data_IF_784033188166
#
_entry.id   IF_784033188166
#
_cell.length_a   1.000
_cell.length_b   1.000
_cell.length_c   1.000
_cell.angle_alpha   90.00
_cell.angle_beta   90.00
_cell.angle_gamma   90.00
#
_symmetry.space_group_name_H-M   'P 1'
#
loop_
_entity.id
_entity.type
_entity.pdbx_description
1 polymer ?
#
# COMPACT_ATOMS: atom_id res chain seq x y z
N UNK A 1 -1.18 9.76 -10.96
CA UNK A 1 -0.51 10.91 -10.84
C UNK A 1 -0.77 12.18 -10.04
N UNK A 2 0.34 12.64 -9.05
CA UNK A 2 -0.03 13.69 -8.49
C UNK A 2 0.71 14.54 -8.94
N UNK A 3 -0.90 15.59 -9.20
CA UNK A 3 -0.42 16.95 -10.01
C UNK A 3 0.54 17.47 -8.96
N UNK A 4 1.01 17.79 -7.79
CA UNK A 4 1.83 18.41 -7.27
C UNK A 4 3.24 17.99 -7.20
N UNK A 5 3.42 16.70 -8.08
CA UNK A 5 4.63 16.46 -8.49
C UNK A 5 5.22 17.35 -9.41
N UNK A 6 6.75 17.79 -9.77
CA UNK A 6 7.42 18.48 -10.30
C UNK A 6 7.11 18.03 -12.03
N UNK A 7 6.86 19.13 -12.46
CA UNK A 7 6.41 18.65 -14.24
C UNK A 7 7.67 17.65 -14.96
N UNK A 8 8.68 17.86 -15.07
CA UNK A 8 9.68 16.58 -15.41
C UNK A 8 9.56 15.32 -14.78
N UNK A 9 9.27 15.38 -13.59
CA UNK A 9 8.45 13.75 -13.37
C UNK A 9 7.60 13.20 -13.75
N UNK A 10 6.29 14.25 -13.90
CA UNK A 10 5.33 13.74 -14.44
C UNK A 10 5.38 13.46 -15.76
N UNK A 11 6.06 14.04 -16.58
CA UNK A 11 6.52 13.63 -18.01
C UNK A 11 7.55 12.48 -18.04
N UNK A 12 8.09 12.34 -17.57
CA UNK A 12 9.00 11.07 -17.32
C UNK A 12 8.31 9.84 -17.11
N UNK A 13 7.31 9.92 -16.05
CA UNK A 13 6.06 9.14 -15.62
C UNK A 13 4.97 8.30 -16.47
N UNK A 14 4.57 9.34 -17.64
CA UNK A 14 4.18 9.17 -18.42
C UNK A 14 4.67 8.70 -20.37
N UNK A 15 5.96 9.19 -20.16
CA UNK A 15 6.81 8.66 -21.33
C UNK A 15 7.15 7.62 -20.97
N UNK A 16 7.70 6.80 -19.66
CA UNK A 16 8.10 5.99 -18.89
C UNK A 16 7.19 4.96 -19.09
N UNK A 17 5.76 4.62 -18.45
CA UNK A 17 4.67 3.90 -18.43
C UNK A 17 3.67 3.73 -20.39
N UNK A 18 4.35 4.48 -21.07
CA UNK A 18 3.75 4.27 -22.27
C UNK A 18 1.94 4.19 -22.12
N UNK A 19 1.51 4.72 -21.29
CA UNK A 19 -0.20 5.38 -21.11
C UNK A 19 -0.32 6.09 -22.46
N UNK A 20 -1.56 5.37 -22.77
CA UNK A 20 -2.47 5.96 -24.45
C UNK A 20 -3.43 6.70 -23.81
N UNK A 21 -3.82 6.78 -22.32
CA UNK A 21 -5.06 7.74 -21.82
C UNK A 21 -4.58 7.98 -20.40
N UNK A 22 -5.36 9.38 -20.55
CA UNK A 22 -5.25 10.12 -19.05
C UNK A 22 -6.38 10.40 -18.92
N UNK A 23 -6.68 9.74 -17.67
CA UNK A 23 -7.83 10.92 -17.02
C UNK A 23 -7.81 11.44 -15.97
N UNK A 24 -8.45 12.95 -16.27
CA UNK A 24 -8.54 13.58 -15.58
C UNK A 24 -9.31 14.69 -15.44
N UNK A 25 -8.77 15.92 -14.41
CA UNK A 25 -10.37 17.12 -14.41
C UNK A 25 -9.84 18.46 -15.07
N UNK A 26 -10.81 18.88 -15.68
CA UNK A 26 -10.38 20.36 -16.27
C UNK A 26 -9.70 21.02 -15.60
N UNK A 27 -9.42 21.43 -14.36
CA UNK A 27 -8.80 22.55 -13.46
C UNK A 27 -7.77 22.26 -13.03
N UNK A 28 -6.81 20.57 -13.31
CA UNK A 28 -5.81 20.43 -12.93
C UNK A 28 -5.11 19.85 -14.54
N UNK A 29 -5.77 20.08 -15.53
CA UNK A 29 -5.52 19.71 -17.21
C UNK A 29 -4.12 20.56 -17.27
N UNK A 30 -4.18 21.56 -16.97
CA UNK A 30 -2.72 22.32 -17.40
C UNK A 30 -1.30 22.46 -16.54
N UNK A 31 -1.69 21.54 -15.62
CA UNK A 31 -0.56 21.06 -14.55
C UNK A 31 -0.03 19.81 -14.78
N UNK A 32 -0.52 18.97 -16.08
CA UNK A 32 -0.29 17.63 -16.03
C UNK A 32 0.71 17.78 -17.83
N UNK A 33 1.43 16.74 -18.07
CA UNK A 33 1.91 16.47 -19.13
C UNK A 33 1.39 16.42 -20.03
N UNK A 34 1.25 16.79 -21.58
CA UNK A 34 0.33 16.35 -22.80
C UNK A 34 1.42 16.35 -23.59
N UNK A 35 1.25 14.99 -24.56
CA UNK A 35 2.24 14.43 -25.31
C UNK A 35 1.34 14.45 -26.82
N UNK A 36 1.35 14.49 -27.79
CA UNK A 36 0.30 14.06 -28.93
C UNK A 36 0.02 13.24 -29.47
N UNK A 37 0.77 12.03 -28.24
CA UNK A 37 -0.39 10.53 -28.61
C UNK A 37 -0.59 10.60 -27.18
N UNK A 38 -1.03 11.11 -26.01
CA UNK A 38 -1.66 10.87 -25.00
C UNK A 38 -3.21 11.03 -25.39
N UNK A 39 -4.12 10.34 -25.25
CA UNK A 39 -5.38 10.76 -25.14
C UNK A 39 -5.88 11.25 -24.11
N UNK A 40 -6.74 12.16 -23.59
CA UNK A 40 -6.89 12.97 -22.69
C UNK A 40 -8.26 13.01 -22.15
N UNK A 41 -9.22 12.44 -21.29
CA UNK A 41 -10.46 12.78 -20.85
C UNK A 41 -10.32 13.68 -19.54
N UNK A 42 -11.52 14.57 -19.51
CA UNK A 42 -11.75 15.59 -18.61
C UNK A 42 -13.28 14.92 -17.94
N UNK A 43 -12.98 14.03 -17.01
CA UNK A 43 -13.61 13.42 -16.27
C UNK A 43 -14.91 14.14 -15.67
N UNK A 44 -14.59 15.27 -15.21
CA UNK A 44 -16.16 16.44 -15.13
C UNK A 44 -16.64 17.29 -16.18
N UNK A 45 -16.51 16.60 -17.69
CA UNK A 45 -17.31 17.40 -18.72
C UNK A 45 -17.62 16.00 -19.48
N UNK A 46 -17.48 14.85 -18.54
CA UNK A 46 -17.53 13.57 -19.74
C UNK A 46 -19.70 13.48 -18.98
N UNK A 47 -20.42 13.20 -20.08
CA UNK A 47 -21.62 13.36 -20.43
C UNK A 47 -21.61 11.57 -20.24
N UNK A 48 -21.94 10.84 -19.24
CA UNK A 48 -22.59 9.40 -19.70
C UNK A 48 -23.75 8.86 -19.54
N UNK A 49 -24.85 9.95 -19.92
CA UNK A 49 -26.15 9.83 -19.23
C UNK A 49 -26.66 8.59 -20.33
N UNK A 50 -25.91 8.53 -21.62
CA UNK A 50 -26.18 7.36 -22.63
C UNK A 50 -25.39 6.25 -22.31
N UNK A 51 -24.64 6.16 -21.66
CA UNK A 51 -23.55 4.99 -21.66
C UNK A 51 -24.53 3.37 -20.90
N UNK A 52 -24.24 2.55 -20.97
CA UNK A 52 -25.00 1.51 -20.38
C UNK A 52 -24.57 1.07 -18.37
N UNK A 53 -25.24 1.01 -18.00
CA UNK A 53 -25.27 0.87 -16.48
C UNK A 53 -25.12 -0.59 -15.75
N UNK A 54 -24.41 -1.61 -16.82
CA UNK A 54 -24.38 -2.93 -16.43
C UNK A 54 -22.84 -3.10 -16.54
N UNK A 55 -22.54 -4.13 -15.87
CA UNK A 55 -20.77 -4.75 -16.11
C UNK A 55 -20.24 -4.32 -17.47
N UNK A 56 -19.06 -4.06 -18.07
CA UNK A 56 -18.17 -4.30 -18.92
C UNK A 56 -17.87 -5.40 -19.32
N UNK A 57 -18.38 -6.04 -20.71
CA UNK A 57 -17.68 -7.52 -20.87
C UNK A 57 -16.51 -7.39 -21.48
N UNK A 58 -15.53 -7.06 -21.01
CA UNK A 58 -13.88 -7.86 -21.20
C UNK A 58 -13.64 -8.89 -20.46
N UNK A 59 -12.62 -9.20 -21.61
CA UNK A 59 -11.86 -10.54 -20.84
C UNK A 59 -10.86 -9.72 -20.29
N UNK A 60 -10.76 -10.46 -19.20
CA UNK A 60 -9.48 -10.42 -18.29
C UNK A 60 -8.99 -11.37 -17.79
N UNK A 61 -7.24 -11.53 -17.54
CA UNK A 61 -6.33 -12.60 -17.49
C UNK A 61 -5.89 -12.07 -15.92
N UNK A 62 -6.06 -12.91 -14.73
CA UNK A 62 -5.16 -12.91 -13.63
C UNK A 62 -3.86 -11.75 -13.81
N UNK A 63 -2.98 -12.36 -14.79
CA UNK A 63 -1.85 -11.78 -15.00
C UNK A 63 -1.81 -10.15 -15.94
N UNK A 64 -3.16 -9.60 -16.14
CA UNK A 64 -2.93 -8.23 -16.96
C UNK A 64 -2.24 -7.77 -15.72
N UNK A 65 -2.24 -6.33 -15.75
CA UNK A 65 -1.58 -5.63 -15.08
C UNK A 65 -2.61 -5.14 -14.25
N UNK A 66 -2.65 -4.61 -12.68
CA UNK A 66 -3.77 -3.93 -12.06
C UNK A 66 -3.46 -2.70 -11.92
N UNK A 67 -1.99 -2.51 -11.60
CA UNK A 67 -1.39 -1.15 -11.44
C UNK A 67 0.18 -1.15 -11.56
N UNK A 68 0.62 0.04 -11.97
CA UNK A 68 1.42 0.79 -11.91
C UNK A 68 2.18 1.72 -11.24
N UNK A 69 3.22 1.47 -10.16
CA UNK A 69 3.35 2.56 -9.01
C UNK A 69 4.61 2.69 -9.07
N UNK A 70 5.00 4.30 -9.22
CA UNK A 70 6.12 4.41 -9.47
C UNK A 70 7.31 5.29 -8.16
N UNK A 71 8.18 4.04 -7.81
CA UNK A 71 9.17 4.34 -6.62
C UNK A 71 10.05 4.97 -6.70
N UNK A 72 11.00 5.56 -5.73
CA UNK A 72 12.43 6.13 -6.09
C UNK A 72 13.16 5.25 -6.25
N UNK A 73 13.78 5.51 -7.63
CA UNK A 73 14.79 4.25 -7.69
C UNK A 73 16.00 4.74 -7.15
N UNK A 74 17.11 4.00 -7.07
CA UNK A 74 17.94 4.36 -6.37
C UNK A 74 19.63 5.19 -7.32
N UNK A 75 18.85 4.76 -8.86
CA UNK A 75 19.47 5.82 -9.71
C UNK A 75 19.20 6.99 -9.83
N UNK A 76 18.20 7.70 -8.65
CA UNK A 76 17.39 8.93 -8.99
C UNK A 76 16.10 8.92 -9.85
N UNK A 77 15.84 8.02 -10.71
CA UNK A 77 15.12 7.70 -11.67
C UNK A 77 13.91 7.56 -11.04
N UNK A 78 12.77 7.63 -11.14
CA UNK A 78 11.75 6.81 -10.29
C UNK A 78 11.52 5.37 -11.42
N UNK A 79 11.19 4.21 -11.02
CA UNK A 79 10.66 3.16 -11.17
C UNK A 79 9.66 2.65 -11.03
N UNK A 80 8.92 2.30 -12.16
CA UNK A 80 7.21 1.64 -12.29
C UNK A 80 7.51 0.57 -11.94
N UNK A 81 6.57 0.25 -10.93
CA UNK A 81 6.14 -1.39 -10.06
C UNK A 81 4.99 -2.06 -10.61
N UNK A 82 5.28 -2.51 -11.77
CA UNK A 82 3.87 -3.33 -12.00
C UNK A 82 3.32 -4.75 -11.57
N UNK A 83 2.32 -4.24 -10.78
CA UNK A 83 1.39 -5.67 -9.99
C UNK A 83 0.15 -5.64 -11.22
N UNK A 84 0.03 -7.49 -10.76
CA UNK A 84 -0.75 -8.22 -11.66
C UNK A 84 -2.38 -8.39 -10.80
N UNK A 85 -3.01 -7.96 -11.57
CA UNK A 85 -4.79 -8.11 -11.03
C UNK A 85 -4.61 -9.40 -10.01
N UNK A 86 -4.11 -11.01 -10.58
CA UNK A 86 -3.87 -12.29 -9.48
C UNK A 86 -2.99 -11.36 -8.09
N UNK A 87 -2.13 -10.77 -8.53
CA UNK A 87 -1.61 -10.74 -7.20
C UNK A 87 -2.40 -9.78 -6.51
N UNK A 88 -2.55 -8.45 -7.12
CA UNK A 88 -3.67 -7.76 -6.02
C UNK A 88 -4.91 -8.37 -5.36
N UNK A 89 -5.62 -9.15 -5.98
CA UNK A 89 -7.13 -9.78 -5.64
C UNK A 89 -6.23 -10.81 -4.24
N UNK A 90 -4.87 -11.39 -4.53
CA UNK A 90 -4.76 -12.49 -3.21
C UNK A 90 -4.08 -11.50 -2.12
N UNK A 91 -3.72 -10.73 -2.27
CA UNK A 91 -2.87 -9.38 -1.49
C UNK A 91 -4.09 -9.25 -0.76
N UNK A 92 -5.43 -8.65 -1.16
CA UNK A 92 -6.54 -7.88 -0.67
C UNK A 92 -7.94 -8.83 0.15
N UNK A 93 -7.73 -10.53 -0.55
CA UNK A 93 -8.55 -11.30 -0.27
C UNK A 93 -7.48 -11.48 1.38
N UNK A 94 -6.27 -11.67 1.51
CA UNK A 94 -5.69 -12.10 2.48
C UNK A 94 -5.35 -10.88 3.87
N UNK A 95 -5.36 -9.65 3.60
CA UNK A 95 -5.39 -8.61 4.63
C UNK A 95 -6.27 -8.55 5.15
N UNK A 96 -7.96 -8.59 4.14
CA UNK A 96 -8.58 -8.63 4.53
C UNK A 96 -9.23 -9.66 5.34
N UNK A 97 -8.92 -10.78 5.50
CA UNK A 97 -9.21 -11.76 6.49
C UNK A 97 -8.48 -11.67 7.90
N UNK A 98 -6.96 -11.38 7.67
CA UNK A 98 -6.20 -10.72 8.81
C UNK A 98 -6.49 -9.55 9.61
N UNK A 99 -7.12 -8.74 9.07
CA UNK A 99 -7.81 -7.50 9.93
C UNK A 99 -8.94 -8.03 9.98
N UNK A 100 -10.04 -8.61 9.71
CA UNK A 100 -11.28 -9.25 10.00
C UNK A 100 -12.37 -8.16 9.61
N UNK A 101 -11.95 -7.22 8.11
CA UNK A 101 -13.26 -5.96 7.74
C UNK A 101 -14.26 -6.52 7.61
N UNK A 102 -15.34 -5.90 8.27
CA UNK A 102 -17.02 -6.25 7.72
C UNK A 102 -17.18 -5.26 7.54
N UNK A 103 -18.83 -5.33 7.09
CA UNK A 103 -19.32 -4.34 6.07
C UNK A 103 -19.67 -3.15 6.86
N UNK A 104 -19.70 -3.46 8.35
CA UNK A 104 -20.15 -1.87 8.73
C UNK A 104 -18.90 -1.28 9.03
N UNK A 105 -17.94 -1.27 8.40
CA UNK A 105 -16.44 -0.81 8.75
C UNK A 105 -16.48 0.44 8.21
N UNK A 106 -15.58 1.23 8.64
CA UNK A 106 -15.23 2.46 8.00
C UNK A 106 -14.08 3.01 7.95
N UNK A 107 -13.34 3.03 6.66
CA UNK A 107 -12.05 2.89 6.84
C UNK A 107 -11.80 4.31 6.36
N UNK A 108 -11.01 4.96 6.61
CA UNK A 108 -10.31 6.56 6.13
C UNK A 108 -9.26 6.38 5.43
N UNK A 109 -9.33 6.88 3.90
CA UNK A 109 -8.54 7.00 3.17
C UNK A 109 -7.12 7.97 3.63
N UNK A 110 -6.06 8.12 3.70
CA UNK A 110 -5.36 8.77 4.41
C UNK A 110 -3.46 8.50 3.65
N UNK A 111 -3.66 7.36 2.95
CA UNK A 111 -2.34 7.45 1.98
C UNK A 111 -2.53 8.21 0.51
N UNK A 112 -1.35 8.71 0.37
CA UNK A 112 -1.58 8.89 -1.05
C UNK A 112 -1.86 8.43 -2.13
N UNK A 113 -2.79 8.40 -2.99
CA UNK A 113 -2.76 7.87 -4.29
C UNK A 113 -1.50 7.17 -4.81
N UNK A 114 -0.34 8.05 -4.88
CA UNK A 114 1.19 8.22 -5.49
C UNK A 114 1.69 6.45 -5.00
N UNK A 115 1.08 5.78 -3.41
CA UNK A 115 1.64 4.72 -2.70
C UNK A 115 0.46 3.34 -2.86
N UNK A 116 1.66 2.85 -2.55
CA UNK A 116 0.63 1.44 -2.69
C UNK A 116 -0.33 1.01 -1.48
N UNK A 117 0.49 1.31 -0.57
CA UNK A 117 -1.31 1.56 0.74
C UNK A 117 -2.58 2.22 0.33
N UNK A 118 -2.65 3.21 -0.66
CA UNK A 118 -3.49 3.35 -0.92
C UNK A 118 -4.72 2.95 -1.56
N UNK A 119 -3.66 2.12 -2.59
CA UNK A 119 -4.80 0.60 -3.14
C UNK A 119 -5.13 -0.17 -2.46
N UNK A 120 -4.56 -0.30 -0.99
CA UNK A 120 -5.07 -0.96 -0.21
C UNK A 120 -6.50 -0.55 0.93
N UNK A 121 -6.19 1.06 0.84
CA UNK A 121 -7.18 1.84 2.10
C UNK A 121 -8.53 1.60 1.01
N UNK A 122 -8.55 1.79 -0.36
CA UNK A 122 -10.11 2.60 -1.03
C UNK A 122 -10.36 1.19 -1.62
N UNK A 123 -9.66 0.01 -2.01
CA UNK A 123 -9.83 -1.23 -2.51
C UNK A 123 -10.66 -1.83 -1.36
N UNK A 124 -9.81 -2.51 -0.39
CA UNK A 124 -10.46 -3.13 0.53
C UNK A 124 -12.03 -3.06 0.90
N UNK A 125 -12.26 -1.83 1.86
CA UNK A 125 -13.38 -1.53 2.23
C UNK A 125 -14.67 -2.35 0.79
N UNK A 126 -13.91 -1.46 -0.32
CA UNK A 126 -15.36 -1.76 -1.22
C UNK A 126 -15.68 -3.53 -1.54
N UNK A 127 -14.28 -4.13 -1.21
CA UNK A 127 -14.39 -5.37 -0.97
C UNK A 127 -15.16 -6.36 -0.13
N UNK A 128 -15.39 -5.91 0.83
CA UNK A 128 -15.79 -6.02 1.97
C UNK A 128 -17.24 -5.16 2.09
N UNK A 129 -17.64 -4.81 1.15
CA UNK A 129 -18.92 -3.66 1.45
C UNK A 129 -19.28 -2.87 2.64
N UNK A 130 -17.86 -2.18 3.07
CA UNK A 130 -17.67 -1.86 3.76
C UNK A 130 -17.85 -0.54 3.09
N UNK A 131 -18.01 1.24 4.62
CA UNK A 131 -17.60 2.13 4.11
C UNK A 131 -16.35 3.08 3.38
N UNK A 132 -15.88 3.89 2.51
CA UNK A 132 -14.48 4.67 2.35
C UNK A 132 -14.86 5.53 3.15
N UNK A 133 -13.88 6.42 3.68
CA UNK A 133 -14.20 7.69 4.15
C UNK A 133 -13.18 8.66 3.49
N UNK A 134 -13.23 9.33 2.72
CA UNK A 134 -12.65 10.19 1.92
C UNK A 134 -12.22 12.15 2.66
N UNK A 135 -11.39 12.18 3.26
CA UNK A 135 -11.41 13.85 4.17
C UNK A 135 -11.22 14.39 3.35
N UNK A 136 -11.53 16.05 3.52
CA UNK A 136 -10.91 16.93 2.61
C UNK A 136 -9.80 17.38 3.47
N UNK A 137 -8.83 17.69 2.18
CA UNK A 137 -7.38 17.76 2.45
C UNK A 137 -6.73 17.32 2.64
N UNK A 138 -5.22 17.51 1.78
CA UNK A 138 -3.97 16.36 1.92
C UNK A 138 -2.84 16.03 3.26
N UNK A 139 -3.22 16.71 4.35
CA UNK A 139 -3.10 17.11 5.64
C UNK A 139 -3.69 16.98 6.57
N UNK A 140 -3.77 15.69 7.86
CA UNK A 140 -5.05 16.29 8.49
C UNK A 140 -3.94 16.47 9.64
N UNK A 141 -3.75 17.71 10.52
CA UNK A 141 -3.57 17.68 12.08
C UNK A 141 -3.87 16.82 12.64
N UNK A 142 -3.94 16.46 13.88
CA UNK A 142 -4.25 15.37 14.95
C UNK A 142 -5.77 15.49 15.16
N UNK A 143 -5.90 16.97 16.06
CA UNK A 143 -7.30 17.16 16.29
C UNK A 143 -8.19 17.19 14.66
N UNK A 144 -7.88 17.84 13.79
CA UNK A 144 -8.84 17.70 12.53
C UNK A 144 -8.95 16.11 12.02
N UNK A 145 -7.96 15.54 11.93
CA UNK A 145 -8.75 13.63 11.95
C UNK A 145 -8.88 13.37 13.23
N UNK A 146 -8.74 13.43 14.61
CA UNK A 146 -10.00 13.02 15.28
C UNK A 146 -11.35 14.06 14.95
N UNK A 147 -11.65 14.98 14.73
CA UNK A 147 -12.99 15.62 14.37
C UNK A 147 -13.27 14.58 13.43
N UNK A 148 -12.59 14.13 11.82
CA UNK A 148 -13.19 13.13 11.12
C UNK A 148 -13.42 11.74 11.35
N UNK A 149 -12.88 11.19 12.54
CA UNK A 149 -13.11 10.41 12.90
C UNK A 149 -14.45 10.27 13.57
N UNK A 150 -14.35 11.02 14.92
CA UNK A 150 -15.65 10.79 15.36
C UNK A 150 -17.23 11.31 14.74
N UNK A 151 -16.98 12.21 13.40
CA UNK A 151 -17.92 12.58 12.86
C UNK A 151 -18.39 11.70 11.80
N UNK A 152 -17.18 10.46 11.24
CA UNK A 152 -17.70 10.09 10.55
C UNK A 152 -17.55 8.70 10.90
N UNK A 153 -17.69 8.72 12.12
CA UNK A 153 -17.33 7.36 12.86
C UNK A 153 -16.70 6.28 12.44
N UNK A 154 -15.32 6.86 12.21
CA UNK A 154 -14.29 6.13 11.36
C UNK A 154 -13.67 5.01 12.33
N UNK A 155 -13.84 3.41 12.14
CA UNK A 155 -13.76 2.27 12.48
C UNK A 155 -12.08 1.34 12.76
N UNK A 156 -11.55 2.09 11.31
CA UNK A 156 -10.46 1.53 10.60
C UNK A 156 -9.38 2.66 10.56
N UNK A 157 -8.14 2.54 10.72
CA UNK A 157 -7.28 3.33 10.33
C UNK A 157 -6.14 3.10 10.21
N UNK A 158 -5.66 3.20 8.74
CA UNK A 158 -4.36 2.39 8.40
C UNK A 158 -3.35 3.95 8.26
N UNK A 159 -2.39 4.15 9.23
CA UNK A 159 -1.60 5.65 9.05
C UNK A 159 -0.09 5.24 9.31
N UNK A 160 0.98 5.96 8.94
CA UNK A 160 2.62 5.53 8.90
C UNK A 160 2.48 5.93 10.36
N UNK A 161 3.76 5.06 10.97
CA UNK A 161 4.65 5.30 11.85
C UNK A 161 4.31 6.95 12.35
N UNK A 162 5.26 7.25 11.72
CA UNK A 162 5.71 8.59 11.58
C UNK A 162 4.25 9.68 12.32
N UNK A 163 2.99 9.03 11.75
CA UNK A 163 1.82 10.20 12.05
C UNK A 163 1.08 9.72 13.24
N UNK A 164 1.14 8.37 13.30
CA UNK A 164 0.75 7.81 14.96
C UNK A 164 1.69 8.52 15.97
N UNK A 165 3.24 8.84 15.64
CA UNK A 165 3.86 9.30 16.52
C UNK A 165 2.83 11.38 16.84
N UNK A 166 3.19 11.66 15.76
CA UNK A 166 2.41 13.10 15.84
C UNK A 166 0.95 12.72 16.49
N UNK A 167 0.13 11.74 16.36
CA UNK A 167 -1.16 11.28 16.80
C UNK A 167 -1.20 11.21 18.36
N UNK A 168 -0.21 10.61 18.98
CA UNK A 168 -0.47 10.00 20.14
C UNK A 168 0.20 11.02 21.00
N UNK A 169 1.64 12.36 20.65
CA UNK A 169 1.36 13.34 21.32
C UNK A 169 0.93 14.43 20.67
N UNK A 170 0.44 14.50 20.29
CA UNK A 170 -0.74 15.69 20.09
C UNK A 170 -2.10 15.56 20.45
N UNK A 171 -2.49 14.15 21.14
CA UNK A 171 -3.79 14.04 21.52
C UNK A 171 -3.87 13.93 22.63
N UNK A 172 -4.50 13.97 23.60
CA UNK A 172 -4.96 13.28 24.94
C UNK A 172 -4.87 11.40 25.01
N UNK A 173 -4.66 10.78 25.90
CA UNK A 173 -5.21 9.50 25.54
C UNK A 173 -6.82 9.05 25.53
N UNK A 174 -7.22 8.36 25.18
CA UNK A 174 -8.85 8.10 24.85
C UNK A 174 -9.27 9.22 23.83
N UNK A 175 -8.62 9.76 23.18
CA UNK A 175 -9.14 10.97 22.20
C UNK A 175 -9.81 10.43 20.91
N UNK A 176 -9.65 9.11 20.88
CA UNK A 176 -10.79 8.10 19.67
C UNK A 176 -10.56 6.61 20.18
N UNK A 177 -11.58 6.18 19.65
CA UNK A 177 -11.51 5.01 19.92
C UNK A 177 -12.60 3.97 18.43
N UNK A 178 -11.55 3.07 17.90
CA UNK A 178 -11.41 2.12 16.67
C UNK A 178 -11.23 1.53 16.94
N UNK A 179 -11.89 0.38 15.92
CA UNK A 179 -11.89 -1.30 15.78
C UNK A 179 -10.68 -1.41 15.50
N UNK A 180 -10.02 -1.39 14.54
CA UNK A 180 -8.77 -1.57 14.06
C UNK A 180 -7.49 0.03 13.67
N UNK A 181 -6.18 -0.02 14.44
CA UNK A 181 -5.32 0.63 13.83
C UNK A 181 -4.32 -0.60 12.88
N UNK A 182 -3.98 0.12 11.67
CA UNK A 182 -2.99 -0.31 11.00
C UNK A 182 -2.03 0.19 10.50
N UNK A 183 -0.67 0.15 11.06
CA UNK A 183 0.73 0.35 10.97
C UNK A 183 1.60 0.27 9.82
N UNK A 184 2.41 0.38 8.88
CA UNK A 184 3.37 0.45 8.27
C UNK A 184 4.22 1.18 7.29
N UNK A 185 5.05 0.97 6.70
CA UNK A 185 6.15 1.65 6.34
C UNK A 185 7.37 2.03 6.82
N UNK A 186 7.11 2.24 8.07
CA UNK A 186 8.38 2.53 8.95
C UNK A 186 8.85 1.71 9.66
N UNK A 187 9.71 1.71 10.63
CA UNK A 187 9.65 0.86 11.95
C UNK A 187 9.21 1.95 13.03
N UNK A 188 8.84 0.48 13.74
CA UNK A 188 7.51 1.27 15.11
C UNK A 188 8.46 0.79 16.43
N UNK A 189 8.74 2.25 17.26
CA UNK A 189 9.05 2.07 18.78
C UNK A 189 8.42 1.49 19.45
N UNK A 190 8.63 0.77 20.30
CA UNK A 190 7.54 0.37 21.75
C UNK A 190 6.87 1.49 22.46
N UNK A 191 7.80 2.65 22.66
CA UNK A 191 6.74 3.84 23.40
C UNK A 191 5.57 4.14 22.02
N UNK A 192 6.10 4.30 21.09
CA UNK A 192 4.86 4.77 19.87
C UNK A 192 4.03 3.66 20.26
N UNK A 193 4.39 2.46 19.91
CA UNK A 193 2.92 1.64 19.95
C UNK A 193 2.07 1.69 21.30
N UNK A 194 2.49 2.08 22.49
CA UNK A 194 1.99 2.31 24.03
C UNK A 194 1.23 3.85 23.53
N UNK A 195 1.79 4.55 23.03
CA UNK A 195 1.26 5.95 23.04
C UNK A 195 0.24 5.64 21.88
N UNK A 196 -0.62 4.95 21.51
CA UNK A 196 -1.26 4.59 20.27
C UNK A 196 -2.20 4.07 20.63
N UNK A 197 -1.61 2.62 21.01
CA UNK A 197 -2.47 2.21 22.02
C UNK A 197 -3.52 2.95 23.11
N UNK A 198 -2.84 3.45 23.81
CA UNK A 198 -3.66 4.60 24.96
C UNK A 198 -3.68 6.00 24.29
N UNK A 199 -4.02 6.01 22.95
CA UNK A 199 -4.41 7.62 22.51
C UNK A 199 -5.84 7.06 21.37
N UNK A 200 -5.85 6.05 20.75
CA UNK A 200 -6.39 5.32 19.72
C UNK A 200 -7.66 4.34 19.68
N UNK A 201 -7.29 3.77 21.21
CA UNK A 201 -7.74 2.71 21.97
C UNK A 201 -8.49 1.41 20.86
N UNK A 202 -7.25 1.03 20.23
CA UNK A 202 -7.78 0.45 19.07
C UNK A 202 -8.29 -1.07 19.63
N UNK A 203 -9.54 -1.89 19.02
CA UNK A 203 -9.50 -3.55 19.36
C UNK A 203 -8.82 -4.31 19.19
N UNK A 204 -7.48 -3.92 17.96
CA UNK A 204 -6.75 -4.29 17.20
C UNK A 204 -5.51 -3.79 16.55
N UNK A 205 -4.20 -3.94 16.86
CA UNK A 205 -3.03 -3.42 16.81
C UNK A 205 -2.47 -3.82 15.73
N UNK A 206 -2.06 -3.55 14.52
CA UNK A 206 -1.25 -3.91 13.44
C UNK A 206 0.11 -3.49 13.05
N UNK A 207 0.87 -4.26 12.72
CA UNK A 207 2.37 -3.27 12.21
C UNK A 207 2.44 -4.25 11.25
N UNK A 208 2.00 -3.41 9.46
CA UNK A 208 2.33 -4.36 8.26
C UNK A 208 3.88 -3.55 7.86
N UNK A 209 4.37 -4.73 6.74
CA UNK A 209 5.25 -4.55 6.46
C UNK A 209 5.49 -5.22 4.93
N UNK A 210 5.90 -4.30 4.09
CA UNK A 210 6.85 -4.37 2.99
C UNK A 210 6.64 -3.72 1.56
N UNK A 211 7.61 -4.07 1.10
CA UNK A 211 7.65 -2.93 -0.15
C UNK A 211 6.70 -3.32 -1.32
N UNK A 212 6.43 -2.44 -2.53
CA UNK A 212 5.25 -2.57 -3.52
C UNK A 212 5.70 -3.93 -4.09
N UNK A 213 7.30 -4.12 -4.56
CA UNK A 213 7.53 -5.04 -4.85
C UNK A 213 7.05 -6.89 -4.69
N UNK A 214 6.54 -6.74 -3.72
CA UNK A 214 5.93 -7.82 -2.79
C UNK A 214 4.24 -7.54 -2.34
N UNK A 215 3.79 -6.54 -3.22
CA UNK A 215 2.55 -6.14 -3.33
C UNK A 215 1.93 -5.53 -1.59
N UNK A 216 2.37 -4.07 -1.18
CA UNK A 216 1.99 -3.53 -0.25
C UNK A 216 2.15 -4.39 0.74
N UNK A 217 0.95 -5.25 1.29
CA UNK A 217 1.82 -5.91 2.95
C UNK A 217 2.02 -7.05 2.89
N UNK A 218 3.15 -8.06 2.12
CA UNK A 218 3.16 -9.28 2.57
C UNK A 218 3.81 -9.65 3.87
N UNK A 219 4.20 -9.25 5.33
CA UNK A 219 3.95 -9.30 6.43
C UNK A 219 3.11 -8.53 7.23
N UNK A 220 2.75 -9.41 8.34
CA UNK A 220 1.96 -8.29 9.28
C UNK A 220 2.15 -8.75 10.73
N UNK A 221 2.37 -8.07 11.50
CA UNK A 221 2.85 -8.45 13.07
C UNK A 221 1.05 -8.06 13.71
N UNK A 222 0.74 -8.79 14.50
CA UNK A 222 -0.99 -8.88 15.42
C UNK A 222 -0.68 -8.11 17.01
N UNK A 223 -0.94 -7.24 17.50
CA UNK A 223 -1.15 -7.36 19.52
C UNK A 223 -1.17 -8.27 19.56
N UNK A 224 -2.00 -9.46 19.33
CA UNK A 224 -2.19 -10.84 20.22
C UNK A 224 -0.76 -11.63 20.50
N UNK A 225 0.44 -11.14 19.95
CA UNK A 225 1.02 -11.75 20.08
C UNK A 225 2.39 -10.61 20.90
N UNK A 226 3.15 -11.40 21.77
CA UNK A 226 4.07 -10.82 22.94
C UNK A 226 5.12 -9.93 22.11
N UNK A 227 5.16 -8.55 22.57
CA UNK A 227 6.60 -8.04 22.33
C UNK A 227 7.52 -8.47 22.42
N UNK A 228 7.46 -9.05 23.91
CA UNK A 228 8.54 -9.69 24.79
C UNK A 228 9.62 -8.31 24.97
N UNK A 229 10.49 -8.70 25.04
CA UNK A 229 11.61 -7.85 25.17
C UNK A 229 12.35 -6.62 24.07
N UNK A 230 11.62 -6.75 22.54
CA UNK A 230 12.06 -6.23 21.61
C UNK A 230 11.71 -4.24 22.13
N UNK A 231 12.70 -3.66 21.54
CA UNK A 231 12.47 -2.02 21.75
C UNK A 231 11.44 -1.91 20.30
N UNK A 232 11.32 -2.51 19.25
CA UNK A 232 10.65 -2.26 18.02
C UNK A 232 9.62 -3.17 17.79
N UNK A 233 8.74 -2.97 17.77
CA UNK A 233 7.48 -4.19 16.84
C UNK A 233 8.10 -4.32 15.77
N UNK A 234 7.62 -5.96 15.67
CA UNK A 234 8.22 -6.49 14.75
C UNK A 234 7.51 -6.69 13.71
N UNK A 235 7.90 -7.19 12.27
CA UNK A 235 7.08 -6.50 10.89
C UNK A 235 6.18 -8.35 11.09
N UNK A 236 6.30 -9.16 11.70
CA UNK A 236 5.56 -10.38 11.70
C UNK A 236 5.75 -11.46 10.89
N UNK A 237 4.64 -11.62 10.42
CA UNK A 237 4.73 -13.43 9.59
C UNK A 237 4.03 -13.02 8.17
N UNK A 238 4.35 -13.53 7.13
CA UNK A 238 4.02 -14.04 5.91
C UNK A 238 2.67 -13.89 5.84
N UNK A 239 1.49 -13.71 5.10
CA UNK A 239 0.28 -13.38 5.15
C UNK A 239 0.04 -13.92 3.61
N UNK A 240 -1.13 -14.76 3.38
CA UNK A 240 -2.01 -15.33 2.64
C UNK A 240 -0.55 -16.85 1.96
N UNK A 241 -0.48 -16.78 0.88
CA UNK A 241 0.12 -17.57 0.40
C UNK A 241 1.67 -17.45 -0.29
N UNK A 242 2.24 -16.45 0.59
CA UNK A 242 3.64 -15.76 0.99
C UNK A 242 4.43 -16.07 1.55
N UNK A 243 5.65 -16.28 1.71
CA UNK A 243 6.86 -16.56 1.78
C UNK A 243 8.14 -15.55 2.37
N UNK A 244 8.67 -16.12 3.56
CA UNK A 244 9.61 -14.64 4.20
C UNK A 244 10.98 -15.68 4.30
N UNK A 245 12.39 -15.43 3.87
CA UNK A 245 13.41 -16.08 4.45
C UNK A 245 14.56 -14.73 4.87
N UNK A 246 15.15 -15.06 5.62
CA UNK A 246 16.04 -14.41 6.01
C UNK A 246 17.54 -15.14 5.74
N UNK A 247 18.31 -14.39 4.97
CA UNK A 247 19.30 -15.30 4.27
C UNK A 247 20.36 -14.77 4.46
N UNK A 248 21.55 -15.45 4.11
CA UNK A 248 23.24 -14.48 3.81
C UNK A 248 23.56 -14.05 2.41
N UNK A 249 25.03 -14.04 2.55
CA UNK A 249 25.12 -13.07 1.61
C UNK A 249 25.36 -14.41 0.17
N UNK A 250 25.48 -15.60 0.45
CA UNK A 250 25.50 -16.89 0.02
C UNK A 250 23.91 -17.51 -0.18
N UNK A 251 22.75 -17.17 -0.18
CA UNK A 251 21.61 -17.66 -0.35
C UNK A 251 21.35 -18.78 0.85
N UNK A 252 21.85 -19.25 2.12
CA UNK A 252 21.64 -19.65 2.99
C UNK A 252 20.66 -19.34 3.99
N UNK A 253 20.20 -20.48 4.99
CA UNK A 253 19.04 -19.53 6.00
C UNK A 253 19.63 -19.41 6.74
N UNK A 254 20.15 -18.48 7.50
CA UNK A 254 20.38 -17.95 9.20
C UNK A 254 19.74 -18.70 10.03
N UNK A 255 20.14 -18.93 11.16
CA UNK A 255 19.72 -19.30 12.39
C UNK A 255 19.13 -18.75 12.74
N UNK A 256 17.78 -18.69 13.73
CA UNK A 256 17.57 -18.24 14.70
C UNK A 256 18.25 -17.03 15.22
N UNK A 257 17.66 -15.55 15.26
CA UNK A 257 17.98 -14.54 16.18
C UNK A 257 19.75 -14.07 15.21
N UNK A 258 20.19 -14.56 14.60
CA UNK A 258 21.40 -14.11 13.28
C UNK A 258 20.81 -13.46 12.57
N UNK A 259 21.25 -11.82 12.00
CA UNK A 259 20.88 -11.17 10.98
C UNK A 259 21.13 -11.82 9.92
N UNK A 260 20.55 -11.38 8.54
CA UNK A 260 20.56 -11.63 7.15
C UNK A 260 19.75 -10.83 6.43
N UNK A 261 19.65 -10.44 5.34
CA UNK A 261 19.06 -10.02 4.25
C UNK A 261 17.44 -10.86 4.23
N UNK A 262 15.87 -9.95 4.25
CA UNK A 262 14.98 -10.11 3.98
C UNK A 262 14.48 -10.75 2.42
N UNK A 263 13.63 -11.95 2.34
CA UNK A 263 13.79 -11.92 0.96
C UNK A 263 12.31 -12.72 1.12
N UNK A 264 11.28 -12.43 -0.30
CA UNK A 264 9.91 -12.29 -0.22
C UNK A 264 9.48 -12.99 -1.32
N UNK A 265 8.86 -13.94 -1.01
CA UNK A 265 8.35 -14.62 -2.47
C UNK A 265 7.62 -15.54 -2.03
N UNK A 266 6.75 -16.64 -2.60
CA UNK A 266 5.52 -17.33 -2.82
C UNK A 266 4.92 -16.35 -3.91
N UNK A 267 3.56 -16.65 -4.08
CA UNK A 267 2.26 -16.05 -4.97
C UNK A 267 2.43 -14.20 -4.21
N UNK A 268 2.22 -13.40 -4.91
CA UNK A 268 1.91 -11.91 -4.64
C UNK A 268 3.21 -11.26 -4.78
N UNK A 269 4.24 -11.41 -5.29
CA UNK A 269 5.22 -10.80 -6.01
C UNK A 269 4.64 -10.06 -7.18
N UNK A 270 5.28 -8.62 -7.51
CA UNK A 270 5.26 -7.89 -8.31
C UNK A 270 5.56 -8.55 -9.64
N UNK A 271 5.03 -8.34 -11.29
CA UNK A 271 5.71 -8.84 -12.20
C UNK A 271 7.17 -8.63 -12.34
N UNK A 272 7.56 -7.13 -11.77
CA UNK A 272 8.68 -6.67 -11.74
C UNK A 272 8.82 -5.42 -12.25
N UNK A 273 9.84 -4.66 -12.69
CA UNK A 273 10.27 -3.23 -12.89
C UNK A 273 9.48 -2.95 -14.14
N UNK A 274 8.69 -1.89 -14.78
CA UNK A 274 8.05 -1.64 -16.21
C UNK A 274 9.12 -1.29 -16.84
N UNK A 275 9.29 -1.85 -17.89
CA UNK A 275 10.10 -1.61 -19.27
C UNK A 275 11.53 -1.83 -18.37
N UNK A 276 12.12 -2.73 -17.04
CA UNK A 276 13.41 -2.37 -16.79
C UNK A 276 13.77 -4.16 -16.23
N UNK A 277 13.83 -5.07 -17.61
CA UNK A 277 13.86 -6.38 -17.21
C UNK A 277 15.77 -6.38 -16.88
N UNK A 278 16.64 -5.59 -16.71
CA UNK A 278 17.77 -5.38 -16.04
C UNK A 278 17.74 -5.43 -14.45
N UNK A 279 17.19 -4.41 -14.14
CA UNK A 279 16.87 -4.22 -12.52
C UNK A 279 15.85 -4.88 -12.43
N UNK A 280 15.15 -5.79 -13.17
CA UNK A 280 13.95 -6.65 -12.50
C UNK A 280 14.77 -8.04 -11.75
N UNK A 281 15.45 -8.40 -12.85
CA UNK A 281 16.47 -9.29 -12.94
C UNK A 281 17.77 -9.14 -11.89
N UNK A 282 17.93 -8.22 -11.20
CA UNK A 282 18.75 -7.97 -9.89
C UNK A 282 18.15 -8.37 -9.05
N UNK A 283 16.72 -7.94 -8.78
CA UNK A 283 15.85 -7.74 -7.64
C UNK A 283 15.12 -8.79 -7.34
N UNK A 284 14.47 -9.26 -9.01
CA UNK A 284 13.66 -10.92 -8.73
C UNK A 284 14.24 -11.77 -8.75
N UNK A 285 14.83 -12.67 -7.87
CA UNK A 285 16.00 -13.81 -8.23
C UNK A 285 15.44 -15.23 -8.26
N UNK A 286 16.07 -16.19 -8.80
CA UNK A 286 15.46 -16.93 -8.41
C UNK A 286 15.29 -17.61 -6.97
N UNK A 287 14.47 -18.47 -6.78
CA UNK A 287 14.11 -19.49 -5.45
C UNK A 287 14.62 -20.40 -5.11
N UNK A 288 16.03 -20.62 -4.25
CA UNK A 288 16.48 -21.61 -4.48
C UNK A 288 16.35 -22.94 -3.42
N UNK A 289 14.99 -22.55 -3.01
CA UNK A 289 14.00 -23.36 -1.79
C UNK A 289 12.59 -23.72 -2.85
N UNK A 290 12.46 -23.64 -3.71
CA UNK A 290 11.36 -23.65 -5.02
C UNK A 290 12.00 -24.59 -6.20
N UNK A 291 10.76 -24.75 -7.20
CA UNK A 291 10.78 -25.46 -8.37
C UNK A 291 10.58 -24.54 -9.95
N UNK A 292 11.41 -23.43 -9.38
CA UNK A 292 11.43 -21.80 -10.77
C UNK A 292 10.51 -20.56 -10.03
N UNK A 293 10.10 -20.86 -8.88
CA UNK A 293 9.44 -19.29 -8.35
C UNK A 293 10.49 -18.78 -8.43
N UNK A 294 10.29 -17.32 -7.85
CA UNK A 294 11.11 -15.90 -7.75
C UNK A 294 11.03 -15.29 -6.37
N UNK A 295 12.34 -14.49 -5.94
CA UNK A 295 12.40 -14.32 -4.96
C UNK A 295 12.38 -12.69 -5.07
N UNK A 296 11.86 -12.21 -4.21
CA UNK A 296 12.39 -10.14 -4.38
C UNK A 296 13.23 -10.49 -3.32
N UNK A 297 14.49 -9.65 -3.65
CA UNK A 297 15.32 -9.31 -2.84
C UNK A 297 15.36 -8.06 -2.06
N UNK A 298 14.52 -7.80 -0.92
CA UNK A 298 14.31 -6.43 -0.23
C UNK A 298 15.17 -5.03 0.09
N UNK A 299 16.61 -5.24 0.04
CA UNK A 299 17.66 -4.63 0.43
C UNK A 299 17.63 -4.52 1.93
#
# INVERSE_FOLDING_TARGET
LDPDYPTERLAYMVEDSGIELLLTQQHIRESLPATESLSVIELDRLDIAHHALTNPNVALHGENLAYVIYTSGSTGRPKGVGVSHGALAMHLQSVGERYGLMPEDRLLQFASISFDAAGEQWLLPLLAGAALVLPQGRYLPPEMLAGVVRRHAVSVLYLPPAYLRHLHQGLPAGSLSVRLCISGGEAWSREDFEGIRRTCQPERLFNAYGPAEAVITPTLWSDDADLGQSPQVPVGQPIGARRAWVLDADLNLVPAGVAGELYLGGSGLARGYFSRAGQTSERFVADPFGTGERLYRTG
#
